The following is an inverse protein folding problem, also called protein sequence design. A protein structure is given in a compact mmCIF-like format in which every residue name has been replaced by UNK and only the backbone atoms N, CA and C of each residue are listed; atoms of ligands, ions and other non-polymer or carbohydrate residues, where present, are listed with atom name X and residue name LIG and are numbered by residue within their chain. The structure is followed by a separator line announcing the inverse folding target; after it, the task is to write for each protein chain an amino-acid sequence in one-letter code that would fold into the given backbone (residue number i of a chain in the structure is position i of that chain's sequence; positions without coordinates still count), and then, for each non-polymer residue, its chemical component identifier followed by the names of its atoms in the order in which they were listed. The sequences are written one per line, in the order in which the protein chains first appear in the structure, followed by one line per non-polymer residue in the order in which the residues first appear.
data_IF_577109999184
#
_entry.id   IF_577109999184
#
_cell.length_a   1.000
_cell.length_b   1.000
_cell.length_c   1.000
_cell.angle_alpha   90.00
_cell.angle_beta   90.00
_cell.angle_gamma   90.00
#
_symmetry.space_group_name_H-M   'P 1'
#
loop_
_entity.id
_entity.type
_entity.pdbx_description
1 polymer ?
#
# COMPACT_ATOMS: atom_id res chain seq x y z
N UNK A 1 12.74 10.37 6.22
CA UNK A 1 11.37 9.59 6.49
C UNK A 1 10.81 10.58 5.75
N UNK A 2 9.49 10.10 4.69
CA UNK A 2 8.44 11.14 4.27
C UNK A 2 7.39 10.19 4.79
N UNK A 3 6.35 11.31 4.80
CA UNK A 3 5.19 11.21 5.03
C UNK A 3 4.04 10.30 4.47
N UNK A 4 3.38 9.60 4.48
CA UNK A 4 2.75 8.83 3.43
C UNK A 4 0.92 8.51 3.84
N UNK A 5 0.28 8.43 3.40
CA UNK A 5 -1.30 8.68 3.50
C UNK A 5 -1.71 7.05 2.54
N UNK A 6 -2.22 6.06 3.51
CA UNK A 6 -2.38 4.89 3.16
C UNK A 6 -4.27 4.76 3.83
N UNK A 7 -4.69 3.95 3.18
CA UNK A 7 -6.07 3.28 3.11
C UNK A 7 -6.07 1.55 3.14
N UNK A 8 -6.24 1.18 4.51
CA UNK A 8 -6.55 -0.20 4.26
C UNK A 8 -8.08 -0.80 3.96
N UNK A 9 -8.25 -1.32 2.45
CA UNK A 9 -9.46 -1.73 2.05
C UNK A 9 -10.93 -0.14 2.03
N UNK A 10 -11.68 -0.56 2.89
CA UNK A 10 -12.64 0.48 3.23
C UNK A 10 -12.47 1.58 4.43
N UNK A 11 -11.82 1.21 5.02
CA UNK A 11 -10.88 2.38 6.45
C UNK A 11 -10.68 3.61 5.95
N UNK A 12 -10.79 4.43 7.38
CA UNK A 12 -10.45 5.87 6.83
C UNK A 12 -8.90 5.81 6.69
N UNK A 13 -8.72 6.84 5.81
CA UNK A 13 -6.55 7.01 5.47
C UNK A 13 -6.06 7.36 6.68
N UNK A 14 -4.72 6.27 6.58
CA UNK A 14 -3.91 7.01 7.97
C UNK A 14 -2.61 7.14 7.45
N UNK A 15 -2.05 8.03 8.33
CA UNK A 15 -0.56 8.30 7.99
C UNK A 15 0.35 7.70 8.55
N UNK A 16 1.52 6.88 8.02
CA UNK A 16 2.66 6.18 8.30
C UNK A 16 4.04 6.79 7.67
N UNK A 17 4.82 6.49 8.35
CA UNK A 17 6.68 7.54 7.90
C UNK A 17 7.33 6.49 7.62
N UNK A 18 7.84 6.43 6.63
CA UNK A 18 9.10 5.55 5.66
C UNK A 18 10.40 6.06 5.41
N UNK A 19 11.00 5.17 4.76
CA UNK A 19 12.20 5.72 4.33
C UNK A 19 12.00 5.95 3.10
N UNK A 20 12.17 7.32 2.04
CA UNK A 20 12.42 7.79 0.64
C UNK A 20 12.40 6.86 0.17
N UNK A 21 13.69 6.11 0.34
CA UNK A 21 14.10 5.11 -0.94
C UNK A 21 13.63 3.71 -1.11
N UNK A 22 12.59 3.67 -0.47
CA UNK A 22 11.38 2.55 0.09
C UNK A 22 10.67 1.93 -0.78
N UNK A 23 10.50 1.17 -1.44
CA UNK A 23 9.26 0.51 -2.66
C UNK A 23 8.23 0.13 -1.54
N UNK A 24 6.92 0.30 -2.57
CA UNK A 24 5.47 -0.21 -2.36
C UNK A 24 5.72 -1.40 -1.54
N UNK A 25 6.47 -2.62 -1.70
CA UNK A 25 6.66 -4.15 -0.58
C UNK A 25 7.21 -3.35 0.31
N UNK A 26 8.17 -2.89 0.62
CA UNK A 26 8.65 -2.38 1.77
C UNK A 26 7.63 -1.24 2.78
N UNK A 27 6.45 -0.76 1.78
CA UNK A 27 5.29 -0.23 2.80
C UNK A 27 4.23 -0.85 3.10
N UNK A 28 4.51 -1.73 2.56
CA UNK A 28 3.66 -3.49 2.50
C UNK A 28 3.43 -4.08 4.02
N UNK A 29 4.93 -4.60 3.89
CA UNK A 29 5.27 -5.17 4.83
C UNK A 29 5.53 -4.39 6.43
N UNK A 30 5.59 -2.72 6.37
CA UNK A 30 5.35 -2.10 7.61
C UNK A 30 4.40 -2.33 7.98
N UNK A 31 3.22 -2.22 7.25
CA UNK A 31 1.94 -1.94 7.31
C UNK A 31 0.80 -3.17 8.05
N UNK A 32 1.26 -4.11 7.05
CA UNK A 32 0.26 -5.45 7.73
C UNK A 32 1.44 -6.76 8.25
N UNK A 33 2.80 -6.30 8.50
CA UNK A 33 3.59 -6.92 10.03
C UNK A 33 3.44 -8.99 9.55
N UNK A 34 2.15 -8.75 8.67
CA UNK A 34 2.18 -10.17 8.33
C UNK A 34 3.02 -10.85 6.52
N UNK A 35 2.84 -12.53 6.59
CA UNK A 35 3.39 -12.88 5.27
C UNK A 35 2.30 -12.89 4.12
N UNK A 36 1.04 -12.10 4.51
CA UNK A 36 0.21 -12.29 3.77
C UNK A 36 -0.26 -10.84 2.95
N UNK A 37 1.09 -10.18 2.90
CA UNK A 37 1.42 -8.73 1.79
C UNK A 37 1.15 -9.29 0.27
N UNK A 38 0.68 -10.48 -0.57
CA UNK A 38 0.85 -10.94 -1.55
C UNK A 38 -0.66 -11.06 -1.79
N UNK A 39 -1.24 -11.08 -0.28
CA UNK A 39 -3.26 -10.86 -0.67
C UNK A 39 -3.85 -9.39 -0.48
N UNK A 40 -2.77 -8.19 -1.11
CA UNK A 40 -3.04 -7.26 -1.35
C UNK A 40 -2.99 -6.57 -2.33
N UNK A 41 -3.90 -6.28 -3.40
CA UNK A 41 -3.18 -5.23 -3.78
C UNK A 41 -2.71 -3.82 -4.11
N UNK A 42 -2.05 -3.30 -4.18
CA UNK A 42 -1.90 -1.25 -4.10
C UNK A 42 -2.59 -1.00 -5.28
N UNK A 43 -2.77 0.41 -4.78
CA UNK A 43 -3.41 1.30 -5.47
C UNK A 43 -3.29 2.58 -5.75
N UNK A 44 -2.68 3.57 -6.37
CA UNK A 44 -2.77 5.22 -5.87
C UNK A 44 -2.98 5.46 -7.37
N UNK A 45 -4.14 6.59 -7.44
CA UNK A 45 -4.71 7.17 -8.74
C UNK A 45 -5.56 6.35 -9.26
N UNK A 46 -6.12 5.73 -8.85
CA UNK A 46 -6.38 4.74 -10.20
C UNK A 46 -5.52 3.47 -10.67
N UNK A 47 -4.31 3.68 -10.26
CA UNK A 47 -3.56 3.08 -11.13
C UNK A 47 -2.89 1.69 -9.86
N UNK A 48 -2.82 0.01 -10.33
CA UNK A 48 -2.13 -0.61 -9.60
C UNK A 48 -0.46 -0.32 -9.73
N UNK A 49 -0.17 -0.44 -8.19
CA UNK A 49 1.22 0.32 -8.29
C UNK A 49 1.86 -1.55 -8.13
N UNK A 50 3.36 -1.84 -8.79
CA UNK A 50 3.69 -2.68 -8.87
C UNK A 50 4.54 -3.00 -7.13
N UNK A 51 5.15 -4.17 -6.48
CA UNK A 51 5.60 -3.73 -4.87
C UNK A 51 7.45 -3.49 -5.32
N UNK A 52 7.88 -3.42 -6.64
CA UNK A 52 8.91 -2.70 -6.72
C UNK A 52 8.85 -1.20 -7.19
N UNK A 53 7.76 -0.69 -7.32
CA UNK A 53 7.61 0.63 -7.25
C UNK A 53 8.05 1.26 -6.47
N UNK A 54 8.55 2.61 -6.80
CA UNK A 54 8.47 4.07 -5.18
C UNK A 54 7.50 3.89 -5.16
N UNK A 55 7.45 4.80 -3.91
CA UNK A 55 6.20 5.18 -3.05
C UNK A 55 6.06 6.60 -3.96
N UNK A 56 4.37 6.72 -4.33
CA UNK A 56 4.11 8.26 -4.30
C UNK A 56 4.32 8.96 -3.03
N UNK A 57 4.90 9.80 -3.14
CA UNK A 57 5.35 11.29 -2.22
C UNK A 57 3.69 12.31 -1.65
N UNK A 58 3.29 12.16 -2.98
CA UNK A 58 1.91 13.33 -3.10
C UNK A 58 0.78 12.59 -2.46
N UNK A 59 0.67 11.93 -1.23
CA UNK A 59 -0.41 11.15 -0.88
C UNK A 59 -0.91 12.46 -0.07
N UNK A 60 -2.30 12.18 -0.08
CA UNK A 60 -3.41 12.60 0.85
C UNK A 60 -3.93 12.39 1.52
N UNK A 61 -4.77 12.50 2.34
CA UNK A 61 -6.17 12.20 2.92
C UNK A 61 -7.23 11.83 1.99
N UNK A 62 -7.47 12.67 0.93
CA UNK A 62 -8.60 12.69 -0.39
C UNK A 62 -7.50 11.43 -1.57
N UNK A 63 -5.87 11.68 -1.19
CA UNK A 63 -5.77 10.80 -2.24
C UNK A 63 -4.80 9.57 -1.55
N UNK A 64 -5.09 8.64 -0.99
CA UNK A 64 -4.41 7.70 -0.56
C UNK A 64 -3.55 6.54 -0.86
N UNK A 65 -2.85 5.99 -0.75
CA UNK A 65 -2.38 4.49 -1.26
C UNK A 65 -3.25 3.87 -0.85
N UNK A 66 -4.14 2.66 -1.54
CA UNK A 66 -5.10 2.07 -1.32
C UNK A 66 -4.76 0.46 -1.41
N UNK A 67 -4.97 -0.16 -0.16
CA UNK A 67 -4.24 -1.76 -0.06
C UNK A 67 -5.86 -2.39 -0.38
N UNK A 68 -5.89 -3.15 -1.42
CA UNK A 68 -7.49 -3.94 -1.13
C UNK A 68 -7.00 -5.36 -1.21
N UNK A 69 -7.58 -5.87 -0.15
CA UNK A 69 -7.45 -7.03 -0.12
C UNK A 69 -8.17 -8.26 -0.95
N UNK A 70 -7.30 -8.97 -2.32
CA UNK A 70 -7.78 -9.62 -2.83
C UNK A 70 -7.62 -11.38 -2.75
N UNK A 71 -8.92 -12.06 -3.16
CA UNK A 71 -9.37 -13.21 -3.19
C UNK A 71 -8.53 -13.80 -3.69
N UNK A 72 -7.24 -14.72 -3.36
CA UNK A 72 -6.21 -15.55 -4.17
C UNK A 72 -7.10 -16.45 -4.04
N UNK A 73 -7.80 -17.16 -4.94
CA UNK A 73 -8.56 -18.25 -4.79
C UNK A 73 -7.27 -19.06 -5.28
N UNK A 74 -7.12 -20.15 -4.20
CA UNK A 74 -5.83 -21.37 -4.05
C UNK A 74 -6.30 -22.19 -6.05
N UNK A 75 -5.46 -22.22 -7.00
CA UNK A 75 -5.57 -23.09 -7.44
C UNK A 75 -5.99 -24.27 -7.47
N UNK A 76 -7.28 -24.79 -7.98
CA UNK A 76 -8.02 -26.44 -7.65
C UNK A 76 -7.12 -27.66 -8.11
#
# INVERSE_FOLDING_TARGET
MIKVWFQRNQNIPTKTSINPDADIDDLKQKIFDTTDVEQYQTMYNGIILKPSAKIPQDTTDDMPIVFTKIDIVPPS
#
